data_IF_384775975974
#
_entry.id   IF_384775975974
#
_cell.length_a   1.000
_cell.length_b   1.000
_cell.length_c   1.000
_cell.angle_alpha   90.00
_cell.angle_beta   90.00
_cell.angle_gamma   90.00
#
_symmetry.space_group_name_H-M   'P 1'
#
loop_
_entity.id
_entity.type
_entity.pdbx_description
1 polymer ?
#
# COMPACT_ATOMS: atom_id res chain seq x y z
N UNK A 1 -23.11 -33.27 -1.93
CA UNK A 1 -22.97 -32.34 -1.53
C UNK A 1 -21.32 -31.91 -1.53
N UNK A 2 -21.08 -30.94 -2.63
CA UNK A 2 -20.26 -30.55 -2.76
C UNK A 2 -19.75 -29.07 -3.51
N UNK A 3 -20.00 -28.55 -1.92
CA UNK A 3 -20.08 -26.92 -1.80
C UNK A 3 -19.02 -26.70 -0.89
N UNK A 4 -18.10 -26.86 -0.39
CA UNK A 4 -17.05 -27.09 0.28
C UNK A 4 -15.06 -26.58 0.16
N UNK A 5 -14.92 -27.04 -1.29
CA UNK A 5 -13.73 -26.41 -1.93
C UNK A 5 -13.57 -24.90 -2.58
N UNK A 6 -14.58 -24.65 -2.74
CA UNK A 6 -14.25 -23.00 -3.49
C UNK A 6 -14.12 -22.19 -2.28
N UNK A 7 -15.20 -21.68 -1.40
CA UNK A 7 -14.91 -20.93 -0.19
C UNK A 7 -13.55 -21.12 0.29
N UNK A 8 -12.78 -22.09 0.31
CA UNK A 8 -11.28 -21.95 0.91
C UNK A 8 -10.47 -21.33 -0.15
N UNK A 9 -10.74 -21.60 -1.22
CA UNK A 9 -9.49 -21.19 -2.60
C UNK A 9 -9.98 -19.58 -2.68
N UNK A 10 -11.04 -18.87 -2.12
CA UNK A 10 -11.05 -17.53 -2.63
C UNK A 10 -10.62 -16.19 -1.59
N UNK A 11 -10.54 -16.91 0.17
CA UNK A 11 -9.70 -16.36 0.77
C UNK A 11 -8.12 -16.53 0.68
N UNK A 12 -7.67 -17.73 -0.25
CA UNK A 12 -6.28 -17.67 -0.09
C UNK A 12 -5.93 -17.43 -1.34
N UNK A 13 -6.80 -16.69 -2.29
CA UNK A 13 -6.17 -15.84 -3.69
C UNK A 13 -6.61 -14.21 -3.86
N UNK A 14 -7.44 -13.52 -3.05
CA UNK A 14 -7.82 -12.34 -3.11
C UNK A 14 -7.22 -10.96 -2.80
N UNK A 15 -6.07 -11.11 -2.16
CA UNK A 15 -5.24 -10.40 -1.45
C UNK A 15 -3.92 -10.37 -1.37
N UNK A 16 -2.83 -10.03 -1.98
CA UNK A 16 -1.62 -9.49 -1.66
C UNK A 16 -1.85 -9.34 -0.24
N UNK A 17 -0.84 -10.35 0.45
CA UNK A 17 -0.82 -10.37 1.98
C UNK A 17 -0.33 -8.63 1.79
N UNK A 18 -1.27 -7.86 3.05
CA UNK A 18 -1.74 -6.52 3.29
C UNK A 18 -0.17 -5.90 3.46
N UNK A 19 1.09 -6.71 3.58
CA UNK A 19 2.38 -6.17 3.77
C UNK A 19 2.90 -6.42 2.29
N UNK A 20 2.82 -7.21 1.56
CA UNK A 20 2.87 -6.95 0.33
C UNK A 20 2.30 -5.84 -0.15
N UNK A 21 1.25 -5.39 -0.34
CA UNK A 21 0.25 -4.54 -0.55
C UNK A 21 0.75 -2.89 -0.19
N UNK A 22 1.48 -2.88 0.75
CA UNK A 22 2.05 -1.88 0.96
C UNK A 22 3.72 -1.43 0.56
N UNK A 23 4.07 -2.80 0.21
CA UNK A 23 5.44 -3.00 0.00
C UNK A 23 5.56 -2.43 -2.25
N UNK A 24 4.26 -3.12 -2.27
CA UNK A 24 4.20 -2.76 -3.70
C UNK A 24 3.72 -1.02 -3.99
N UNK A 25 2.93 -0.13 -3.18
CA UNK A 25 2.31 1.02 -3.27
C UNK A 25 3.73 1.76 -2.60
N UNK A 26 4.58 1.32 -1.64
CA UNK A 26 6.06 1.99 -1.51
C UNK A 26 6.78 1.69 -2.58
N UNK A 27 6.98 1.04 -3.64
CA UNK A 27 7.94 1.10 -4.46
C UNK A 27 7.27 1.82 -5.24
N UNK A 28 6.06 1.63 -5.99
CA UNK A 28 5.42 2.48 -7.07
C UNK A 28 5.46 3.93 -6.74
N UNK A 29 5.61 4.52 -5.45
CA UNK A 29 5.87 5.62 -5.09
C UNK A 29 7.29 6.05 -5.18
N UNK A 30 8.13 5.23 -5.09
CA UNK A 30 9.32 5.33 -4.68
C UNK A 30 10.23 5.56 -6.75
N UNK A 31 9.23 5.05 -7.57
CA UNK A 31 9.66 3.97 -8.75
C UNK A 31 8.93 4.88 -9.88
N UNK A 32 7.81 5.77 -9.48
CA UNK A 32 6.82 5.90 -11.08
C UNK A 32 6.28 7.52 -10.60
N UNK A 33 6.48 7.61 -8.82
CA UNK A 33 6.62 9.14 -8.45
C UNK A 33 7.72 10.36 -8.62
N UNK A 34 7.80 10.69 -9.60
CA UNK A 34 9.05 11.88 -9.65
C UNK A 34 8.40 13.18 -9.78
N UNK A 35 9.15 13.62 -8.48
CA UNK A 35 8.96 15.16 -7.94
C UNK A 35 10.00 15.59 -8.51
N UNK A 36 9.68 17.06 -9.23
CA UNK A 36 10.77 17.99 -9.75
C UNK A 36 11.08 19.05 -8.31
N UNK A 37 11.73 19.74 -8.86
CA UNK A 37 12.26 20.54 -7.51
C UNK A 37 11.60 21.67 -8.10
N UNK A 38 10.54 21.78 -8.98
CA UNK A 38 9.77 23.04 -9.18
C UNK A 38 8.39 22.97 -8.27
N UNK A 39 8.25 21.65 -8.01
CA UNK A 39 6.93 21.02 -7.62
C UNK A 39 7.14 21.17 -5.75
N UNK A 40 7.27 22.57 -5.41
CA UNK A 40 7.26 22.68 -4.15
C UNK A 40 6.26 21.86 -2.84
N UNK A 41 4.87 21.96 -3.51
CA UNK A 41 4.08 21.48 -2.75
C UNK A 41 4.10 20.14 -2.89
N UNK A 42 4.82 19.19 -3.85
CA UNK A 42 4.65 18.11 -3.90
C UNK A 42 5.88 16.92 -2.94
N UNK A 43 7.15 17.81 -2.93
CA UNK A 43 8.51 17.78 -2.51
C UNK A 43 7.67 17.15 -0.63
N UNK A 44 6.95 17.85 -0.10
CA UNK A 44 6.72 17.13 1.94
C UNK A 44 5.75 15.72 1.22
N UNK A 45 4.77 16.26 0.05
CA UNK A 45 3.57 15.01 0.37
C UNK A 45 4.15 13.75 0.46
N UNK A 46 5.39 13.61 -1.00
CA UNK A 46 6.34 12.76 -1.39
C UNK A 46 6.89 12.08 0.16
N UNK A 47 7.48 13.00 0.60
CA UNK A 47 8.21 12.24 1.86
C UNK A 47 7.49 12.41 3.02
N UNK A 48 5.97 12.62 3.30
CA UNK A 48 5.61 12.34 3.87
C UNK A 48 4.58 10.46 4.02
N UNK A 49 4.22 10.66 2.21
CA UNK A 49 3.55 9.02 1.60
C UNK A 49 4.80 7.81 1.97
N UNK A 50 6.22 8.15 1.83
CA UNK A 50 7.17 7.37 1.54
C UNK A 50 7.61 6.79 3.37
N UNK A 51 7.78 7.72 4.44
CA UNK A 51 7.56 7.77 5.64
C UNK A 51 6.20 6.45 6.26
N UNK A 52 5.53 7.06 5.69
CA UNK A 52 3.98 6.63 6.27
C UNK A 52 4.08 4.65 5.35
N UNK A 53 4.61 4.72 4.29
CA UNK A 53 4.71 3.34 3.37
C UNK A 53 5.79 2.62 4.77
N UNK A 54 6.96 3.24 4.52
CA UNK A 54 7.82 2.79 5.70
C UNK A 54 7.89 2.29 7.11
N UNK A 55 6.95 2.95 7.78
CA UNK A 55 6.40 2.77 8.94
C UNK A 55 5.44 1.67 8.83
N UNK A 56 4.20 1.75 7.97
CA UNK A 56 3.01 0.86 7.79
C UNK A 56 4.08 -0.85 7.51
N UNK A 57 4.96 -1.12 6.70
CA UNK A 57 5.36 -2.38 6.42
C UNK A 57 6.33 -2.55 7.72
N UNK A 58 6.74 -2.11 8.32
CA UNK A 58 7.44 -2.45 9.51
C UNK A 58 6.83 -2.72 11.06
N UNK A 59 5.18 -2.01 10.93
CA UNK A 59 4.55 -2.30 11.92
C UNK A 59 3.70 -4.08 11.62
N UNK A 60 3.50 -3.87 10.42
CA UNK A 60 2.54 -5.04 10.05
C UNK A 60 3.43 -6.17 10.02
N UNK A 61 4.79 -6.27 9.75
CA UNK A 61 5.81 -7.22 9.78
C UNK A 61 5.99 -7.69 11.61
N UNK A 62 5.70 -6.73 12.50
CA UNK A 62 6.03 -7.12 13.44
C UNK A 62 4.77 -7.45 14.24
N UNK A 63 3.56 -7.13 13.94
CA UNK A 63 2.00 -7.36 14.91
C UNK A 63 1.03 -6.45 14.24
N UNK A 64 0.62 -7.48 13.38
CA UNK A 64 -0.74 -7.11 12.17
C UNK A 64 -1.53 -6.82 13.20
N UNK A 65 -2.23 -5.88 13.34
CA UNK A 65 -3.58 -5.33 14.19
C UNK A 65 -4.99 -4.97 13.11
N UNK A 66 -5.96 -5.15 13.40
CA UNK A 66 -7.06 -5.10 12.37
C UNK A 66 -6.84 -3.11 12.38
N UNK A 67 -6.48 -2.42 12.84
CA UNK A 67 -6.06 -0.89 12.92
C UNK A 67 -4.94 -0.87 12.04
N UNK A 68 -3.81 -1.62 11.63
CA UNK A 68 -2.55 -1.58 11.01
C UNK A 68 -3.31 -2.11 9.70
N UNK A 69 -4.01 -3.35 9.78
CA UNK A 69 -4.18 -3.77 8.40
C UNK A 69 -5.49 -2.82 7.48
N UNK A 70 -6.16 -1.72 8.48
CA UNK A 70 -7.33 -0.45 7.94
C UNK A 70 -6.34 0.55 7.24
N UNK A 71 -5.11 0.61 8.20
CA UNK A 71 -3.93 1.47 7.30
C UNK A 71 -3.61 1.60 6.59
N UNK A 72 -2.99 0.20 6.21
CA UNK A 72 -2.12 -0.08 5.11
C UNK A 72 -2.73 -0.04 4.07
N UNK A 73 -4.42 -0.83 3.75
CA UNK A 73 -5.44 -0.60 3.06
C UNK A 73 -5.24 0.74 2.14
N UNK A 74 -5.94 1.62 3.23
CA UNK A 74 -6.24 3.48 2.67
C UNK A 74 -5.10 3.68 1.75
N UNK A 75 -3.93 3.85 2.40
CA UNK A 75 -2.76 4.10 1.99
C UNK A 75 -2.44 3.29 1.06
N UNK A 76 -2.69 1.85 0.38
CA UNK A 76 -2.10 1.78 -0.79
C UNK A 76 -3.09 2.32 -1.56
N UNK A 77 -4.66 2.45 -1.74
CA UNK A 77 -5.50 3.11 -2.26
C UNK A 77 -5.13 4.43 -2.41
N UNK A 78 -4.58 5.30 -1.93
CA UNK A 78 -4.13 6.84 -1.73
C UNK A 78 -2.70 6.61 -2.65
N UNK A 79 -1.72 6.18 -2.65
CA UNK A 79 -0.69 5.86 -3.51
C UNK A 79 -1.43 5.77 -4.53
N UNK A 80 -2.07 4.75 -4.85
CA UNK A 80 -2.71 3.95 -5.94
C UNK A 80 -3.42 4.97 -6.91
N UNK A 81 -4.12 5.89 -6.26
CA UNK A 81 -4.64 7.30 -6.73
C UNK A 81 -3.59 8.36 -7.24
N UNK A 82 -2.59 8.49 -6.31
CA UNK A 82 -1.46 9.63 -6.50
C UNK A 82 -0.77 8.91 -8.02
N UNK A 83 -0.53 8.01 -8.15
CA UNK A 83 0.45 7.45 -8.88
C UNK A 83 -0.20 7.87 -10.32
N UNK A 84 -1.51 7.31 -10.27
CA UNK A 84 -2.63 7.19 -11.37
C UNK A 84 -2.60 9.22 -11.92
N UNK A 85 -2.74 10.12 -10.89
CA UNK A 85 -2.47 11.17 -11.28
C UNK A 85 -1.19 12.21 -12.01
N UNK A 86 -0.33 11.62 -11.46
CA UNK A 86 1.19 11.86 -11.86
C UNK A 86 1.85 11.17 -13.00
N UNK A 87 1.08 10.26 -13.21
CA UNK A 87 1.63 9.51 -14.63
C UNK A 87 0.72 10.24 -16.12
#
# INVERSE_FOLDING_TARGET
MQQSVHEALNVGMCIPTMQQSVHEALNALKTQVVVRPDQLMLLPVHARATRTGEFLLRSTERQPTSSLLSAASLYHEAVRALVAFVT
#
